data_IF_554445396446
#
_entry.id   IF_554445396446
#
_cell.length_a   1.000
_cell.length_b   1.000
_cell.length_c   1.000
_cell.angle_alpha   90.00
_cell.angle_beta   90.00
_cell.angle_gamma   90.00
#
_symmetry.space_group_name_H-M   'P 1'
#
loop_
_entity.id
_entity.type
_entity.pdbx_description
1 polymer ?
#
# COMPACT_ATOMS: atom_id res chain seq x y z
N UNK A 1 -6.59 9.74 -16.15
CA UNK A 1 -6.10 9.05 -15.20
C UNK A 1 -6.36 9.93 -13.92
N UNK A 2 -7.86 9.48 -12.93
CA UNK A 2 -7.69 10.04 -12.13
C UNK A 2 -6.90 10.10 -10.55
N UNK A 3 -5.87 10.61 -10.50
CA UNK A 3 -4.71 10.80 -9.31
C UNK A 3 -5.96 10.65 -8.08
N UNK A 4 -5.36 10.13 -7.19
CA UNK A 4 -5.78 9.30 -5.83
C UNK A 4 -6.19 11.23 -5.52
N UNK A 5 -7.23 11.87 -5.14
CA UNK A 5 -7.46 12.84 -4.69
C UNK A 5 -6.79 13.33 -3.24
N UNK A 6 -7.41 12.20 -2.17
CA UNK A 6 -6.68 11.63 -0.92
C UNK A 6 -5.98 9.99 -0.89
N UNK A 7 -5.42 9.91 0.34
CA UNK A 7 -4.94 8.40 0.67
C UNK A 7 -5.74 8.15 0.68
N UNK A 8 -7.31 7.94 1.29
CA UNK A 8 -8.51 6.77 0.67
C UNK A 8 -8.71 6.58 -0.32
N UNK A 9 -8.56 6.71 -1.35
CA UNK A 9 -8.87 6.90 -2.73
C UNK A 9 -7.86 6.09 -3.81
N UNK A 10 -6.87 5.69 -3.05
CA UNK A 10 -5.40 4.78 -3.59
C UNK A 10 -5.68 2.95 -3.58
N UNK A 11 -5.69 2.70 -5.08
CA UNK A 11 -5.55 1.48 -5.18
C UNK A 11 -5.70 0.49 -4.50
N UNK A 12 -4.18 0.49 -3.67
CA UNK A 12 -4.05 -0.47 -2.44
C UNK A 12 -5.12 -0.58 -1.57
N UNK A 13 -6.06 0.35 -0.89
CA UNK A 13 -6.73 1.11 0.25
C UNK A 13 -8.14 -0.11 -0.46
N UNK A 14 -8.44 0.45 -1.60
CA UNK A 14 -9.69 -0.42 -2.51
C UNK A 14 -9.66 -1.94 -2.45
N UNK A 15 -8.70 -2.41 -2.91
CA UNK A 15 -8.11 -3.85 -2.99
C UNK A 15 -7.80 -4.47 -1.43
N UNK A 16 -7.68 -3.54 -0.60
CA UNK A 16 -7.05 -4.08 0.74
C UNK A 16 -5.99 -5.05 0.64
N UNK A 17 -4.64 -4.72 -0.26
CA UNK A 17 -3.55 -4.76 -0.76
C UNK A 17 -2.25 -3.94 -0.03
N UNK A 18 -1.28 -4.53 0.18
CA UNK A 18 -0.32 -3.70 0.34
C UNK A 18 0.07 -2.64 -0.47
N UNK A 19 0.65 -2.91 -1.97
CA UNK A 19 1.09 -2.60 -2.99
C UNK A 19 0.06 -2.80 -4.57
N UNK A 20 -0.05 -1.98 -5.27
CA UNK A 20 -0.82 -1.99 -6.84
C UNK A 20 -0.10 -1.45 -7.48
N UNK A 21 0.32 -2.02 -8.77
CA UNK A 21 0.77 -1.36 -9.90
C UNK A 21 0.22 -1.54 -10.97
N UNK A 22 -0.62 -0.18 -12.14
CA UNK A 22 -1.16 -0.53 -13.03
C UNK A 22 -0.13 -0.49 -14.09
N UNK A 23 0.07 -1.92 -15.26
CA UNK A 23 0.72 -2.19 -15.93
C UNK A 23 0.19 -2.05 -17.43
N UNK A 24 0.42 -1.07 -18.73
CA UNK A 24 -0.08 -1.17 -19.75
C UNK A 24 0.13 -2.41 -20.64
N UNK A 25 1.37 -2.66 -20.30
CA UNK A 25 1.77 -3.86 -21.28
C UNK A 25 2.19 -5.02 -20.85
N UNK A 26 2.01 -6.17 -21.07
CA UNK A 26 2.40 -7.50 -20.31
C UNK A 26 3.13 -8.14 -21.26
N UNK A 27 4.44 -8.48 -20.30
CA UNK A 27 5.42 -9.75 -21.25
C UNK A 27 5.24 -10.67 -20.88
N UNK A 28 5.72 -11.87 -21.65
CA UNK A 28 5.65 -13.18 -21.62
C UNK A 28 7.00 -13.24 -20.33
N UNK A 29 7.91 -12.67 -20.25
CA UNK A 29 8.68 -12.64 -19.03
C UNK A 29 8.10 -12.66 -18.05
N UNK A 30 7.20 -11.67 -17.39
CA UNK A 30 6.61 -10.64 -16.60
C UNK A 30 5.63 -11.73 -15.98
N UNK A 31 4.67 -12.55 -17.00
CA UNK A 31 3.88 -13.63 -16.56
C UNK A 31 4.23 -14.80 -15.64
N UNK A 32 5.53 -15.06 -16.37
CA UNK A 32 6.14 -16.37 -15.92
C UNK A 32 6.59 -15.97 -14.03
N UNK A 33 6.81 -14.78 -13.90
CA UNK A 33 7.53 -14.18 -12.42
C UNK A 33 6.21 -14.00 -11.57
N UNK A 34 4.79 -14.13 -12.19
CA UNK A 34 3.67 -14.23 -10.90
C UNK A 34 2.64 -15.19 -10.60
N UNK A 35 2.92 -15.51 -9.61
CA UNK A 35 2.73 -16.76 -9.23
C UNK A 35 0.80 -16.97 -9.68
N UNK A 36 0.22 -16.16 -9.33
CA UNK A 36 -1.30 -15.97 -9.26
C UNK A 36 -1.74 -14.90 -10.49
N UNK A 37 -2.35 -15.58 -11.66
CA UNK A 37 -2.68 -14.57 -12.34
C UNK A 37 -4.46 -14.90 -13.21
N UNK A 38 -4.92 -14.06 -13.36
CA UNK A 38 -6.69 -13.81 -13.27
C UNK A 38 -6.31 -12.96 -14.99
N UNK A 39 -7.23 -13.30 -15.51
CA UNK A 39 -7.53 -12.96 -16.80
C UNK A 39 -9.17 -12.20 -16.97
N UNK A 40 -10.32 -11.34 -17.12
CA UNK A 40 -11.48 -10.99 -17.64
C UNK A 40 -11.63 -10.30 -18.43
N UNK A 41 -12.84 -11.04 -19.42
CA UNK A 41 -13.13 -10.48 -20.83
C UNK A 41 -14.71 -9.98 -20.31
N UNK A 42 -14.82 -8.54 -20.48
CA UNK A 42 -16.37 -8.31 -20.77
C UNK A 42 -16.75 -7.82 -22.14
N UNK A 43 -18.05 -7.67 -21.94
CA UNK A 43 -18.55 -7.15 -23.80
C UNK A 43 -18.81 -5.47 -23.49
N UNK A 44 -18.48 -5.07 -22.08
CA UNK A 44 -18.35 -3.45 -22.07
C UNK A 44 -17.08 -3.07 -21.64
N UNK A 45 -16.32 -3.73 -21.00
CA UNK A 45 -14.80 -3.40 -21.02
C UNK A 45 -14.08 -3.95 -22.05
N UNK A 46 -13.02 -3.99 -22.29
CA UNK A 46 -11.79 -4.57 -23.10
C UNK A 46 -11.03 -5.46 -21.97
N UNK A 47 -10.29 -6.51 -22.62
CA UNK A 47 -9.84 -7.25 -21.47
C UNK A 47 -8.70 -6.98 -20.38
N UNK A 48 -9.10 -7.04 -19.32
CA UNK A 48 -8.65 -7.08 -18.31
C UNK A 48 -7.64 -8.31 -17.74
N UNK A 49 -6.17 -7.97 -17.13
CA UNK A 49 -5.52 -9.21 -16.43
C UNK A 49 -5.25 -8.56 -15.00
N UNK A 50 -5.11 -9.87 -13.93
CA UNK A 50 -4.89 -9.60 -12.75
C UNK A 50 -3.53 -10.26 -12.15
N UNK A 51 -2.55 -9.66 -11.78
CA UNK A 51 -1.42 -10.51 -11.43
C UNK A 51 -1.92 -10.39 -9.64
N UNK A 52 -1.35 -11.26 -9.11
CA UNK A 52 -1.03 -11.39 -7.36
C UNK A 52 -0.09 -11.68 -7.29
N UNK A 53 1.17 -11.20 -6.57
CA UNK A 53 2.68 -11.45 -5.85
C UNK A 53 2.75 -11.07 -4.87
N UNK A 54 3.87 -11.51 -4.00
CA UNK A 54 3.82 -10.58 -2.58
C UNK A 54 4.31 -9.73 -2.63
N UNK A 55 4.34 -8.97 -1.63
CA UNK A 55 4.57 -7.53 -1.66
C UNK A 55 5.82 -7.11 -1.31
N UNK A 56 6.60 -6.38 -1.62
CA UNK A 56 7.80 -5.72 -1.13
C UNK A 56 7.99 -5.38 0.34
N UNK A 57 9.09 -5.27 0.91
CA UNK A 57 9.28 -4.97 1.63
C UNK A 57 9.13 -5.90 3.29
N UNK A 58 8.94 -5.18 3.92
CA UNK A 58 8.85 -5.58 5.76
C UNK A 58 7.39 -5.29 5.97
N UNK A 59 6.51 -6.09 7.01
CA UNK A 59 5.49 -5.81 7.49
C UNK A 59 5.13 -4.96 8.35
N UNK A 60 4.68 -3.70 7.92
CA UNK A 60 4.56 -2.90 9.35
C UNK A 60 2.96 -3.69 10.96
N UNK A 61 3.91 -3.07 11.96
CA UNK A 61 2.96 -3.98 13.13
C UNK A 61 1.76 -3.38 13.34
N UNK A 62 1.74 -1.68 13.29
CA UNK A 62 0.72 -1.54 13.17
C UNK A 62 -0.40 -1.23 12.47
N UNK A 63 0.13 -1.06 11.21
CA UNK A 63 -1.19 -1.05 9.54
C UNK A 63 -0.94 -2.85 9.07
N UNK A 64 -0.11 -3.48 9.33
CA UNK A 64 -0.25 -4.91 8.87
C UNK A 64 0.29 -5.16 7.81
N UNK A 65 0.33 -3.59 6.75
CA UNK A 65 1.18 -3.58 5.28
C UNK A 65 2.30 -3.85 5.08
N UNK A 66 2.96 -4.07 4.11
CA UNK A 66 4.16 -4.43 3.83
C UNK A 66 4.89 -2.92 3.29
N UNK A 67 5.86 -2.89 3.65
CA UNK A 67 6.37 -1.61 2.80
C UNK A 67 7.80 -1.75 2.75
N UNK A 68 8.69 -1.86 2.35
CA UNK A 68 9.82 -0.98 2.39
C UNK A 68 10.45 0.01 2.80
N UNK A 69 9.94 0.94 3.65
CA UNK A 69 10.65 2.21 4.18
C UNK A 69 10.28 1.45 6.11
N UNK A 70 9.82 -0.03 6.39
CA UNK A 70 9.83 -0.38 7.49
C UNK A 70 10.69 -0.35 7.57
N UNK A 71 11.70 -0.04 8.79
CA UNK A 71 13.06 -0.16 9.45
C UNK A 71 13.94 0.72 9.16
N UNK A 72 13.06 1.95 8.63
CA UNK A 72 13.70 3.55 8.20
C UNK A 72 14.02 4.43 9.67
N UNK A 73 13.16 4.11 10.12
CA UNK A 73 12.60 4.99 11.72
C UNK A 73 13.64 4.36 13.05
N UNK A 74 14.35 4.73 13.73
CA UNK A 74 15.33 4.64 14.65
C UNK A 74 13.86 4.62 15.70
N UNK A 75 13.80 5.22 15.73
CA UNK A 75 12.42 5.04 17.28
C UNK A 75 11.68 4.23 17.21
N UNK A 76 11.15 3.60 15.92
CA UNK A 76 10.10 2.88 15.39
C UNK A 76 10.29 2.27 14.34
N UNK A 77 11.14 0.72 14.24
CA UNK A 77 11.30 0.71 13.40
C UNK A 77 10.85 -0.59 12.79
N UNK A 78 9.54 -0.77 13.03
CA UNK A 78 8.79 -1.54 12.77
C UNK A 78 7.17 -1.22 12.31
N UNK A 79 7.57 0.52 12.03
CA UNK A 79 6.50 1.34 11.75
C UNK A 79 7.12 1.53 10.16
N UNK A 80 5.86 1.52 9.30
CA UNK A 80 5.76 2.37 8.10
C UNK A 80 5.86 3.92 8.17
N UNK A 81 6.31 4.99 7.14
CA UNK A 81 5.82 6.10 7.17
C UNK A 81 4.58 6.49 7.46
N UNK A 82 3.77 5.81 7.21
CA UNK A 82 2.24 6.48 7.27
C UNK A 82 2.42 6.21 8.65
N UNK A 83 2.59 5.37 9.85
CA UNK A 83 2.15 5.05 10.75
C UNK A 83 3.22 5.79 11.81
N UNK A 84 4.50 5.60 11.65
CA UNK A 84 5.38 6.65 11.98
C UNK A 84 4.87 8.20 12.22
N UNK A 85 4.49 8.42 10.76
CA UNK A 85 3.71 10.41 10.79
C UNK A 85 2.80 10.27 11.61
N UNK A 86 2.27 9.17 11.98
CA UNK A 86 0.68 9.64 13.14
C UNK A 86 1.06 9.45 14.44
N UNK A 87 2.39 8.48 14.77
CA UNK A 87 2.62 8.13 15.85
C UNK A 87 4.10 8.92 17.14
N UNK A 88 4.56 9.87 15.83
CA UNK A 88 5.92 10.60 15.97
C UNK A 88 5.10 12.14 16.37
N UNK A 89 4.37 12.35 15.95
CA UNK A 89 3.21 13.71 16.33
C UNK A 89 2.80 13.25 17.48
N UNK A 90 3.38 13.60 18.52
CA UNK A 90 3.19 14.10 19.99
C UNK A 90 1.80 15.04 19.99
N UNK A 91 0.69 14.98 20.06
CA UNK A 91 -0.08 15.93 20.72
C UNK A 91 0.69 17.01 21.63
N UNK A 92 0.90 18.33 21.52
CA UNK A 92 1.69 19.71 22.51
C UNK A 92 0.34 19.43 23.70
N UNK A 93 1.42 19.06 25.12
CA UNK A 93 0.39 18.39 25.86
C UNK A 93 -1.20 19.68 26.22
N UNK A 94 -2.10 19.01 25.82
CA UNK A 94 -3.38 20.11 26.40
C UNK A 94 -2.82 20.55 28.16
N UNK A 95 -2.94 21.58 27.99
CA UNK A 95 -2.97 22.69 28.88
C UNK A 95 -3.07 22.03 30.79
N UNK A 96 -1.96 21.09 31.78
CA UNK A 96 -2.90 20.71 32.33
C UNK A 96 -3.60 21.31 33.55
N UNK A 97 -4.74 21.21 33.25
CA UNK A 97 -5.84 22.00 34.00
C UNK A 97 -5.57 22.21 35.40
N UNK A 98 -4.75 23.11 35.96
CA UNK A 98 -5.16 24.14 37.15
C UNK A 98 -6.24 23.97 37.84
N UNK A 99 -6.28 23.22 38.32
CA UNK A 99 -7.83 23.80 39.36
C UNK A 99 -7.56 23.36 41.06
#
# INVERSE_FOLDING_TARGET
MCSATNDADALHRIFITSQVEIVNSLSDEFLSTVPYTGKYTSQRTSEVWVGVTHADGAKCERCWNYSPQVGSFVDHPTLCARCYGVVDVQPLPAAAGVC
#
